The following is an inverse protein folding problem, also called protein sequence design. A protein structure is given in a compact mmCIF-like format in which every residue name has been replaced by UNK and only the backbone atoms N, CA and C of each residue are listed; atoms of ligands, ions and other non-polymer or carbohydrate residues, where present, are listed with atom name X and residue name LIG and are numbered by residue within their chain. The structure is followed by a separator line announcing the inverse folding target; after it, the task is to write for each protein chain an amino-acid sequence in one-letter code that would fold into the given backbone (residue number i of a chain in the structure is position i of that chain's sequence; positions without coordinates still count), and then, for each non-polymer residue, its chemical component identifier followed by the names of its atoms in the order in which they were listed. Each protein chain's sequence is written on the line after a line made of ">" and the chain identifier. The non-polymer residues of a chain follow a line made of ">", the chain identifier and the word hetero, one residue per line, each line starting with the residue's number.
data_IF_692863687836
#
_entry.id   IF_692863687836
#
_cell.length_a   1.000
_cell.length_b   1.000
_cell.length_c   1.000
_cell.angle_alpha   90.00
_cell.angle_beta   90.00
_cell.angle_gamma   90.00
#
_symmetry.space_group_name_H-M   'P 1'
#
loop_
_entity.id
_entity.type
_entity.pdbx_description
1 polymer ?
#
# COMPACT_ATOMS: atom_id res chain seq x y z
N UNK A 1 8.34 9.90 11.99
CA UNK A 1 7.30 9.22 10.95
C UNK A 1 6.45 9.45 9.67
N UNK A 2 6.14 10.69 9.80
CA UNK A 2 5.76 11.36 8.92
C UNK A 2 6.97 11.67 7.46
N UNK A 3 7.94 11.70 8.11
CA UNK A 3 9.03 11.86 6.72
C UNK A 3 9.64 10.72 6.12
N UNK A 4 8.92 9.45 6.41
CA UNK A 4 9.11 8.58 5.40
C UNK A 4 8.06 8.38 4.28
N UNK A 5 7.00 8.88 5.14
CA UNK A 5 5.61 8.97 3.87
C UNK A 5 5.61 10.13 3.43
N UNK A 6 6.12 11.13 3.40
CA UNK A 6 6.23 12.07 2.83
C UNK A 6 7.47 12.13 1.43
N UNK A 7 8.53 11.34 2.17
CA UNK A 7 9.67 10.84 1.36
C UNK A 7 9.43 10.03 -0.10
N UNK A 8 8.22 8.88 0.11
CA UNK A 8 7.41 8.31 -0.91
C UNK A 8 6.54 8.68 -1.50
N UNK A 9 5.77 10.21 -0.94
CA UNK A 9 4.84 10.81 -1.95
C UNK A 9 5.86 11.79 -2.94
N UNK A 10 7.05 12.60 -2.50
CA UNK A 10 7.65 12.90 -3.05
C UNK A 10 8.23 12.10 -4.29
N UNK A 11 8.61 10.76 -4.11
CA UNK A 11 9.25 10.01 -4.92
C UNK A 11 8.26 8.67 -5.56
N UNK A 12 7.54 9.53 -5.84
CA UNK A 12 5.69 7.97 -6.25
C UNK A 12 6.41 7.67 -7.67
N UNK A 13 6.21 8.46 -8.48
CA UNK A 13 6.37 8.50 -10.07
C UNK A 13 8.12 7.03 -10.07
N UNK A 14 8.49 7.62 -9.31
CA UNK A 14 10.22 6.82 -9.26
C UNK A 14 9.57 5.44 -8.99
N UNK A 15 8.99 5.59 -7.79
CA UNK A 15 8.82 4.11 -6.52
C UNK A 15 7.54 3.35 -7.78
N UNK A 16 6.98 4.01 -9.00
CA UNK A 16 6.02 3.38 -9.02
C UNK A 16 6.26 2.74 -10.49
N UNK A 17 7.56 3.40 -11.34
CA UNK A 17 8.20 2.60 -12.32
C UNK A 17 9.34 1.44 -11.47
N UNK A 18 9.57 1.71 -10.50
CA UNK A 18 10.08 0.44 -9.81
C UNK A 18 9.78 -0.73 -9.94
N UNK A 19 8.39 -0.51 -9.10
CA UNK A 19 7.09 -1.35 -8.46
C UNK A 19 7.11 -2.16 -9.70
N UNK A 20 6.24 -1.14 -11.02
CA UNK A 20 6.04 -1.91 -12.60
C UNK A 20 7.23 -2.88 -13.30
N UNK A 21 8.89 -2.02 -13.23
CA UNK A 21 9.51 -2.57 -13.75
C UNK A 21 9.77 -4.44 -12.90
N UNK A 22 10.26 -4.40 -11.48
CA UNK A 22 10.15 -5.08 -10.24
C UNK A 22 8.96 -6.22 -10.08
N UNK A 23 8.27 -6.09 -10.26
CA UNK A 23 6.74 -6.86 -10.02
C UNK A 23 6.27 -7.83 -10.99
N UNK A 24 6.91 -7.65 -12.09
CA UNK A 24 6.37 -9.17 -12.59
C UNK A 24 7.46 -10.68 -12.66
N UNK A 25 8.49 -10.03 -12.43
CA UNK A 25 9.76 -11.09 -12.21
C UNK A 25 9.73 -11.69 -10.51
N UNK A 26 9.29 -10.57 -10.05
CA UNK A 26 9.05 -10.75 -8.36
C UNK A 26 7.59 -12.07 -7.90
N UNK A 27 6.60 -11.36 -8.52
CA UNK A 27 5.57 -11.97 -8.31
C UNK A 27 5.54 -13.39 -8.90
N UNK A 28 6.27 -13.58 -10.11
CA UNK A 28 6.38 -15.07 -11.00
C UNK A 28 7.14 -15.69 -9.90
N UNK A 29 8.26 -15.31 -9.34
CA UNK A 29 9.30 -15.63 -8.67
C UNK A 29 8.02 -16.18 -7.15
N UNK A 30 7.94 -15.34 -6.59
CA UNK A 30 6.94 -15.14 -5.26
C UNK A 30 5.77 -16.59 -5.20
N UNK A 31 5.10 -16.46 -6.91
CA UNK A 31 3.92 -17.80 -7.12
C UNK A 31 4.38 -19.07 -6.99
N UNK A 32 6.01 -19.38 -7.31
CA UNK A 32 6.51 -20.88 -7.87
C UNK A 32 6.95 -21.08 -6.32
N UNK A 33 7.29 -20.36 -5.46
CA UNK A 33 8.14 -20.62 -4.54
C UNK A 33 6.81 -20.71 -3.38
N UNK A 34 5.89 -20.19 -3.45
CA UNK A 34 4.96 -20.58 -2.77
C UNK A 34 4.06 -21.63 -3.11
N UNK A 35 4.34 -22.31 -4.45
CA UNK A 35 3.37 -23.75 -4.95
C UNK A 35 4.63 -24.74 -4.30
N UNK A 36 6.20 -24.72 -4.28
CA UNK A 36 7.41 -25.59 -4.17
C UNK A 36 7.33 -25.36 -2.56
N UNK A 37 7.49 -24.47 -1.64
CA UNK A 37 7.66 -24.69 -0.29
C UNK A 37 6.51 -24.74 0.54
N UNK A 38 5.26 -24.28 0.24
CA UNK A 38 3.98 -24.42 0.43
C UNK A 38 4.33 -23.65 1.62
N UNK A 39 3.88 -23.53 3.31
CA UNK A 39 3.92 -22.65 4.07
C UNK A 39 5.28 -22.51 4.80
N UNK A 40 5.88 -23.08 4.52
CA UNK A 40 7.30 -23.18 5.17
C UNK A 40 8.10 -21.83 4.98
N UNK A 41 7.71 -21.29 3.75
CA UNK A 41 8.77 -19.61 4.07
C UNK A 41 7.82 -18.39 4.02
N UNK A 42 6.84 -18.79 4.97
CA UNK A 42 5.45 -18.06 4.91
C UNK A 42 5.88 -16.62 5.68
N UNK A 43 5.98 -17.46 7.29
CA UNK A 43 6.63 -16.23 8.21
C UNK A 43 7.40 -15.19 7.73
N UNK A 44 8.88 -16.11 7.15
CA UNK A 44 9.97 -15.46 6.30
C UNK A 44 9.77 -14.13 5.62
N UNK A 45 8.88 -14.43 4.74
CA UNK A 45 7.95 -13.50 3.61
C UNK A 45 7.25 -12.47 4.61
N UNK A 46 6.43 -12.69 5.09
CA UNK A 46 5.85 -11.84 6.22
C UNK A 46 6.65 -11.05 6.80
N UNK A 47 7.52 -11.52 7.27
CA UNK A 47 8.70 -10.62 7.76
C UNK A 47 9.30 -9.68 7.03
N UNK A 48 9.92 -10.19 5.84
CA UNK A 48 10.64 -9.43 4.56
C UNK A 48 9.22 -8.45 4.15
N UNK A 49 8.39 -8.87 4.49
CA UNK A 49 7.44 -7.63 3.66
C UNK A 49 7.38 -6.49 4.83
N UNK A 50 6.95 -6.40 5.71
CA UNK A 50 7.09 -5.94 6.92
C UNK A 50 8.04 -5.12 6.87
N UNK A 51 9.26 -5.03 6.95
CA UNK A 51 10.80 -4.81 6.92
C UNK A 51 10.96 -3.59 5.76
N UNK A 52 10.43 -4.41 4.12
CA UNK A 52 10.87 -3.89 3.36
C UNK A 52 9.38 -2.41 3.20
N UNK A 53 8.14 -2.88 3.43
CA UNK A 53 6.96 -2.07 3.20
C UNK A 53 7.34 -0.68 4.43
N UNK A 54 7.62 -1.69 5.48
CA UNK A 54 7.61 -0.38 6.74
C UNK A 54 8.54 0.51 6.68
N UNK A 55 9.90 0.70 6.45
CA UNK A 55 11.00 0.91 5.81
C UNK A 55 10.48 2.07 4.87
N UNK A 56 9.71 1.74 3.43
CA UNK A 56 9.76 2.11 2.55
C UNK A 56 8.37 3.05 2.87
N UNK A 57 7.32 2.72 3.25
CA UNK A 57 5.58 3.61 3.09
C UNK A 57 5.46 3.52 4.11
N UNK A 58 5.92 3.36 5.68
CA UNK A 58 5.22 3.15 6.98
C UNK A 58 4.12 2.21 6.92
N UNK A 59 4.18 1.11 6.11
CA UNK A 59 3.52 0.54 6.27
C UNK A 59 2.76 -0.63 7.67
N UNK A 60 1.14 -0.71 7.69
CA UNK A 60 0.20 -0.56 8.88
C UNK A 60 0.15 -2.69 8.91
N UNK A 61 0.46 -3.39 8.20
CA UNK A 61 0.43 -4.65 7.42
C UNK A 61 -1.23 -4.74 7.60
N UNK A 62 -2.09 -4.11 7.16
CA UNK A 62 -3.38 -4.20 6.91
C UNK A 62 -3.95 -5.89 6.25
N UNK A 63 -2.82 -6.66 5.65
CA UNK A 63 -3.17 -7.63 4.21
C UNK A 63 -3.47 -7.44 3.03
N UNK A 64 -3.69 -6.37 2.83
CA UNK A 64 -4.67 -5.45 1.60
C UNK A 64 -4.24 -4.62 1.03
N UNK A 65 -2.97 -4.57 0.37
CA UNK A 65 -1.74 -3.37 0.08
C UNK A 65 -2.08 -2.98 -1.29
N UNK A 66 -2.24 -1.60 -1.29
CA UNK A 66 -2.96 -0.43 -2.06
C UNK A 66 -2.22 0.81 -2.52
N UNK A 67 -1.20 0.73 -2.05
CA UNK A 67 0.17 1.80 -2.28
C UNK A 67 0.67 2.40 -3.85
N UNK A 68 0.08 1.15 -4.77
CA UNK A 68 -0.19 1.22 -6.37
C UNK A 68 -0.88 2.55 -6.99
N UNK A 69 -2.31 2.27 -5.81
CA UNK A 69 -3.70 3.29 -6.06
C UNK A 69 -3.56 4.34 -5.49
N UNK A 70 -2.74 4.81 -4.15
CA UNK A 70 -2.93 5.56 -3.36
C UNK A 70 -1.72 6.46 -3.20
N UNK A 71 -1.03 6.18 -4.23
CA UNK A 71 -0.02 7.39 -4.26
C UNK A 71 1.63 7.44 -3.87
N UNK A 72 1.10 5.94 -4.00
CA UNK A 72 2.40 5.20 -2.63
C UNK A 72 2.69 5.65 -1.02
N UNK A 73 0.90 5.86 -0.53
CA UNK A 73 1.03 6.10 0.69
C UNK A 73 0.27 5.15 1.41
N UNK A 74 0.62 5.13 2.30
CA UNK A 74 -0.60 3.77 3.21
C UNK A 74 -2.09 4.23 3.57
N UNK A 75 -2.80 4.38 3.07
CA UNK A 75 -4.06 4.54 3.77
C UNK A 75 -4.32 4.38 5.13
N UNK A 76 -3.74 3.25 5.82
CA UNK A 76 -3.66 2.79 6.86
C UNK A 76 -3.16 3.73 7.93
N UNK A 77 -2.62 4.30 7.74
CA UNK A 77 -1.68 5.85 8.40
C UNK A 77 -2.94 6.49 8.69
N UNK A 78 -4.03 6.82 8.33
CA UNK A 78 -5.00 7.58 8.79
C UNK A 78 -5.21 7.10 9.90
N UNK A 79 -5.84 8.20 10.88
CA UNK A 79 -6.12 7.72 12.61
C UNK A 79 -7.88 7.18 11.92
N UNK A 80 -8.70 7.57 11.36
CA UNK A 80 -9.73 7.03 10.92
C UNK A 80 -9.57 5.65 9.78
N UNK A 81 -8.16 5.08 9.24
CA UNK A 81 -8.14 3.61 8.79
C UNK A 81 -8.83 3.25 7.42
N UNK A 82 -9.62 4.23 6.83
CA UNK A 82 -10.73 4.40 5.60
C UNK A 82 -9.49 4.15 4.58
N UNK A 83 -10.32 3.39 3.63
CA UNK A 83 -9.31 2.79 2.30
C UNK A 83 -10.07 3.83 1.06
N UNK A 84 -11.16 4.26 1.49
CA UNK A 84 -12.66 4.29 0.24
C UNK A 84 -12.07 5.79 -0.07
N UNK A 85 -11.14 6.92 -0.05
CA UNK A 85 -11.32 7.96 -0.23
C UNK A 85 -11.33 8.90 0.78
N UNK A 86 -10.69 10.63 0.79
CA UNK A 86 -10.47 11.61 1.44
C UNK A 86 -12.13 11.71 2.60
N UNK A 87 -12.22 11.57 3.76
CA UNK A 87 -12.86 11.50 4.72
C UNK A 87 -13.38 12.91 4.69
N UNK A 88 -13.00 13.57 4.17
CA UNK A 88 -14.16 15.44 4.35
C UNK A 88 -13.06 16.30 5.50
N UNK A 89 -12.23 15.10 6.81
CA UNK A 89 -11.69 16.74 7.53
C UNK A 89 -9.98 16.27 7.11
N UNK A 90 -10.06 16.93 6.12
CA UNK A 90 -9.07 17.73 5.92
C UNK A 90 -9.21 19.05 6.64
N UNK A 91 -8.12 19.57 7.50
CA UNK A 91 -8.05 21.06 7.61
C UNK A 91 -7.30 21.86 6.48
N UNK A 92 -7.76 23.05 7.22
CA UNK A 92 -7.33 24.35 5.72
C UNK A 92 -5.70 24.27 5.60
N UNK A 93 -5.08 23.84 6.56
CA UNK A 93 -3.46 24.03 6.48
C UNK A 93 -3.04 22.74 5.68
N UNK A 94 -3.84 21.63 5.42
CA UNK A 94 -3.75 20.35 4.66
C UNK A 94 -3.42 19.06 5.83
N UNK A 95 -3.73 19.39 7.40
CA UNK A 95 -3.71 18.45 8.18
C UNK A 95 -4.44 17.56 8.86
N UNK A 96 -4.86 16.70 9.10
CA UNK A 96 -5.74 16.31 9.85
C UNK A 96 -6.76 16.59 10.76
N UNK A 97 -8.13 16.46 11.20
CA UNK A 97 -8.70 17.16 12.21
C UNK A 97 -8.72 16.04 13.26
N UNK A 98 -8.12 15.24 13.11
CA UNK A 98 -8.28 14.16 14.51
C UNK A 98 -6.78 14.29 15.44
N UNK A 99 -5.89 14.86 14.19
CA UNK A 99 -4.60 14.61 14.73
C UNK A 99 -3.87 16.15 13.85
N UNK A 100 -4.04 17.03 14.52
CA UNK A 100 -4.12 18.15 13.20
C UNK A 100 -2.18 18.89 13.51
N UNK A 101 -1.05 17.80 13.56
CA UNK A 101 0.03 18.17 13.79
C UNK A 101 0.25 17.20 12.44
N UNK A 102 -0.56 16.37 11.97
CA UNK A 102 0.20 14.70 10.95
C UNK A 102 -0.44 15.64 9.97
N UNK A 103 0.20 15.92 8.62
CA UNK A 103 -0.26 16.07 7.38
C UNK A 103 -1.49 14.84 6.92
N UNK A 104 -2.30 15.54 6.79
CA UNK A 104 -3.43 14.49 5.69
C UNK A 104 -2.60 13.51 4.84
N UNK A 105 -3.52 11.86 4.97
CA UNK A 105 -2.42 10.68 4.60
C UNK A 105 -3.43 11.48 3.18
N UNK A 106 -4.80 11.53 3.21
CA UNK A 106 -4.83 11.91 1.67
C UNK A 106 -4.72 12.50 0.78
N UNK A 107 -4.74 13.95 1.45
CA UNK A 107 -3.47 15.11 0.53
C UNK A 107 -2.49 14.26 -0.24
N UNK A 108 -1.60 13.26 0.79
CA UNK A 108 -0.46 12.83 0.22
C UNK A 108 -0.61 11.93 -0.86
N UNK A 109 -1.65 11.03 -0.71
CA UNK A 109 -1.64 10.62 -1.65
C UNK A 109 -2.41 10.97 -2.66
N UNK A 110 -3.32 11.60 -3.10
CA UNK A 110 -3.49 12.69 -4.16
C UNK A 110 -2.29 13.11 -4.46
N UNK A 111 -1.97 13.90 -4.36
CA UNK A 111 -0.58 14.27 -4.27
C UNK A 111 0.41 13.40 -4.90
N UNK A 112 0.68 12.22 -4.48
CA UNK A 112 1.37 11.11 -4.86
C UNK A 112 0.93 10.62 -6.52
N UNK A 113 -0.14 10.71 -6.46
CA UNK A 113 -1.15 9.74 -7.57
C UNK A 113 -0.65 11.02 -8.83
N UNK A 114 -0.35 12.27 -8.40
CA UNK A 114 -0.53 13.18 -9.69
C UNK A 114 0.82 13.19 -9.94
N UNK A 115 2.24 12.58 -9.54
CA UNK A 115 3.04 11.91 -9.46
C UNK A 115 3.49 10.68 -10.66
N UNK A 116 2.41 9.45 -10.52
CA UNK A 116 2.24 8.43 -11.05
C UNK A 116 1.66 8.79 -12.41
N UNK A 117 2.07 7.71 -13.03
CA UNK A 117 1.98 7.45 -14.61
C UNK A 117 0.27 6.96 -14.64
N UNK A 118 -0.17 5.50 -13.44
CA UNK A 118 -1.24 5.38 -13.64
C UNK A 118 -2.07 6.17 -11.85
N UNK A 119 -2.00 7.28 -11.79
CA UNK A 119 -2.25 7.99 -10.73
C UNK A 119 -3.91 7.95 -10.58
N UNK A 120 -4.58 7.65 -11.80
CA UNK A 120 -5.90 7.69 -11.47
C UNK A 120 -6.63 7.07 -10.94
N UNK A 121 -5.60 5.43 -10.23
CA UNK A 121 -6.62 4.56 -9.94
C UNK A 121 -6.81 4.82 -8.26
N UNK A 122 -6.45 6.23 -8.42
CA UNK A 122 -7.02 6.95 -6.78
C UNK A 122 -8.38 6.90 -6.78
N UNK A 123 -9.41 7.21 -7.84
CA UNK A 123 -10.62 6.76 -8.00
C UNK A 123 -11.52 5.65 -7.97
N UNK A 124 -10.77 4.27 -8.26
CA UNK A 124 -11.63 3.21 -8.32
C UNK A 124 -11.54 3.08 -6.65
N UNK A 125 -13.27 2.76 -6.63
CA UNK A 125 -13.65 2.50 -5.64
C UNK A 125 -12.95 0.70 -4.91
N UNK A 126 -12.43 1.51 -3.44
CA UNK A 126 -11.67 0.15 -3.36
C UNK A 126 -12.80 -0.13 -2.21
N UNK A 127 -13.24 -1.28 -1.75
CA UNK A 127 -13.69 -1.64 -0.03
C UNK A 127 -13.33 -2.11 0.69
N UNK A 128 -13.86 -2.43 2.07
CA UNK A 128 -13.42 -1.81 3.18
C UNK A 128 -12.69 -2.85 3.89
N UNK A 129 -11.71 -2.65 4.28
CA UNK A 129 -10.04 -3.45 4.73
C UNK A 129 -10.59 -4.66 5.37
N UNK A 130 -10.46 -6.27 5.22
CA UNK A 130 -10.74 -7.22 5.98
C UNK A 130 -9.49 -6.91 7.29
N UNK A 131 -10.40 -7.00 8.36
CA UNK A 131 -9.46 -6.59 9.80
C UNK A 131 -8.76 -8.21 10.15
N UNK A 132 -9.30 -9.65 9.54
CA UNK A 132 -9.19 -10.75 9.93
C UNK A 132 -7.77 -10.87 9.07
N UNK A 133 -7.06 -10.38 8.61
CA UNK A 133 -5.93 -10.49 7.26
C UNK A 133 -4.72 -9.42 8.08
N UNK A 134 -5.20 -8.60 9.26
CA UNK A 134 -3.88 -7.78 9.80
C UNK A 134 -3.01 -8.71 10.37
N UNK A 135 -1.85 -8.42 10.03
CA UNK A 135 -0.54 -8.68 10.13
C UNK A 135 0.68 -9.99 9.08
N UNK A 136 -1.07 -10.39 8.15
CA UNK A 136 -0.54 -11.06 7.36
C UNK A 136 0.44 -10.31 6.39
N UNK A 137 0.94 -11.25 5.27
CA UNK A 137 1.67 -11.00 3.99
C UNK A 137 0.63 -10.98 2.66
N UNK A 138 0.32 -9.52 2.29
CA UNK A 138 0.07 -9.29 0.58
C UNK A 138 0.27 -9.56 -0.18
N UNK A 139 1.58 -10.26 0.07
CA UNK A 139 2.68 -10.57 -1.61
C UNK A 139 2.00 -12.24 -1.69
N UNK A 140 1.52 -12.87 -0.11
CA UNK A 140 1.25 -14.41 0.47
C UNK A 140 0.07 -14.42 -0.49
N UNK A 141 -0.79 -12.88 0.03
CA UNK A 141 -2.43 -12.87 0.26
C UNK A 141 -2.53 -13.31 -1.66
N UNK A 142 -1.80 -12.32 -2.44
CA UNK A 142 -2.10 -11.88 -4.21
C UNK A 142 -0.91 -13.13 -4.84
N UNK A 143 -0.29 -13.87 -3.81
CA UNK A 143 0.55 -15.07 -4.69
C UNK A 143 -0.53 -16.02 -5.04
N UNK A 144 -1.07 -16.57 -3.76
CA UNK A 144 -1.95 -17.78 -3.84
C UNK A 144 -3.62 -17.22 -4.01
N UNK A 145 -4.01 -15.77 -4.75
CA UNK A 145 -5.40 -15.42 -5.38
C UNK A 145 -5.37 -15.97 -6.70
N UNK A 146 -6.26 -16.47 -7.16
CA UNK A 146 -6.68 -16.85 -8.39
C UNK A 146 -6.86 -15.65 -9.47
N UNK A 147 -5.87 -16.36 -10.91
CA UNK A 147 -4.92 -15.17 -11.64
C UNK A 147 -6.56 -14.05 -12.28
N UNK A 148 -7.54 -15.16 -11.99
CA UNK A 148 -8.96 -14.40 -12.64
C UNK A 148 -9.72 -13.23 -11.71
N UNK A 149 -9.11 -13.60 -10.66
CA UNK A 149 -9.73 -12.58 -9.70
C UNK A 149 -8.82 -11.18 -9.34
N UNK A 150 -7.47 -11.29 -9.90
CA UNK A 150 -6.45 -10.52 -9.80
C UNK A 150 -6.35 -9.42 -11.14
N UNK A 151 -7.22 -9.05 -11.12
CA UNK A 151 -8.05 -8.03 -12.38
C UNK A 151 -8.91 -7.26 -12.02
N UNK A 152 -9.43 -7.29 -10.55
CA UNK A 152 -10.16 -6.70 -10.45
C UNK A 152 -9.54 -5.64 -9.43
#
# INVERSE_FOLDING_TARGET
>A
MYVIRQWSTRHAGMLETLYLGLSPALFKLLVLLSQVTGERLDGVITWLEKILKGLLFDCRMCGECVLSSTGMTCPMNCPKQIRNGPCGGVRVDGCCEVKPQMPCVWVAAWEGSQRMRHGQRIEELRFAVDRGRTGTSSWLALARTDPLERKL
#
